data_IF_053847506813
#
_entry.id   IF_053847506813
#
_cell.length_a   1.000
_cell.length_b   1.000
_cell.length_c   1.000
_cell.angle_alpha   90.00
_cell.angle_beta   90.00
_cell.angle_gamma   90.00
#
_symmetry.space_group_name_H-M   'P 1'
#
loop_
_entity.id
_entity.type
_entity.pdbx_description
1 polymer ?
#
# COMPACT_ATOMS: atom_id res chain seq x y z
N UNK A 1 60.19 38.53 -39.72
CA UNK A 1 60.46 39.43 -38.70
C UNK A 1 58.90 39.81 -38.83
N UNK A 2 58.37 39.34 -37.43
CA UNK A 2 58.56 39.26 -36.24
C UNK A 2 57.03 38.44 -35.25
N UNK A 3 57.53 38.54 -34.25
CA UNK A 3 56.33 37.44 -33.39
C UNK A 3 55.22 38.32 -32.79
N UNK A 4 54.55 37.32 -32.52
CA UNK A 4 54.34 37.38 -30.74
C UNK A 4 52.88 35.75 -30.92
N UNK A 5 53.22 35.10 -30.43
CA UNK A 5 52.90 35.01 -28.82
C UNK A 5 50.88 34.82 -28.44
N UNK A 6 50.99 32.97 -27.66
CA UNK A 6 49.71 32.75 -27.03
C UNK A 6 49.32 33.06 -26.14
N UNK A 7 47.97 33.53 -25.41
CA UNK A 7 47.80 33.66 -24.50
C UNK A 7 46.36 32.40 -24.08
N UNK A 8 46.35 31.10 -23.98
CA UNK A 8 45.07 30.47 -22.95
C UNK A 8 44.83 31.49 -21.91
N UNK A 9 44.06 31.83 -21.59
CA UNK A 9 43.24 32.03 -19.92
C UNK A 9 42.91 31.24 -19.34
N UNK A 10 43.69 30.42 -18.42
CA UNK A 10 43.20 29.81 -17.23
C UNK A 10 42.04 30.34 -16.40
N UNK A 11 40.71 29.86 -16.29
CA UNK A 11 39.72 30.27 -15.21
C UNK A 11 40.08 29.48 -13.50
N UNK A 12 40.98 30.49 -12.93
CA UNK A 12 41.58 30.25 -11.71
C UNK A 12 40.47 29.98 -11.07
N UNK A 13 39.72 29.36 -10.43
CA UNK A 13 38.62 28.83 -9.67
C UNK A 13 39.32 29.14 -8.37
N UNK A 14 38.55 29.75 -7.48
CA UNK A 14 39.30 30.28 -5.99
C UNK A 14 38.88 28.90 -5.31
N UNK A 15 39.98 28.35 -4.70
CA UNK A 15 39.74 27.20 -3.51
C UNK A 15 38.97 27.72 -2.09
N UNK A 16 38.45 28.74 -2.15
CA UNK A 16 36.84 29.02 -1.83
C UNK A 16 36.34 28.95 -2.17
N UNK A 17 35.80 29.14 -3.35
CA UNK A 17 34.12 29.03 -4.08
C UNK A 17 34.02 27.40 -4.53
N UNK A 18 34.92 26.36 -4.19
CA UNK A 18 34.77 24.89 -4.40
C UNK A 18 34.81 24.73 -2.98
N UNK A 19 35.41 25.19 -1.90
CA UNK A 19 35.27 24.73 -0.62
C UNK A 19 33.37 25.27 -0.10
N UNK A 20 33.01 26.09 -0.42
CA UNK A 20 31.75 26.48 -0.45
C UNK A 20 30.72 25.67 -1.55
N UNK A 21 30.88 25.40 -2.41
CA UNK A 21 30.18 24.24 -2.93
C UNK A 21 30.25 22.94 -2.01
N UNK A 22 31.51 22.50 -1.93
CA UNK A 22 31.78 21.54 -1.33
C UNK A 22 30.75 21.37 0.09
N UNK A 23 30.85 22.44 0.56
CA UNK A 23 29.75 22.01 1.87
C UNK A 23 28.34 22.51 2.14
N UNK A 24 28.41 23.03 0.52
CA UNK A 24 26.60 22.89 0.59
C UNK A 24 26.19 21.92 0.00
N UNK A 25 27.23 20.63 -0.78
CA UNK A 25 26.79 19.58 -1.11
C UNK A 25 27.05 18.36 -0.08
N UNK A 26 28.18 18.69 1.39
CA UNK A 26 28.04 18.31 2.30
C UNK A 26 26.50 18.10 3.24
N UNK A 27 25.98 19.46 3.05
CA UNK A 27 25.02 19.74 3.91
C UNK A 27 23.59 19.41 3.12
N UNK A 28 23.05 18.78 2.37
CA UNK A 28 22.15 17.76 1.32
C UNK A 28 22.15 16.08 2.27
N UNK A 29 21.85 16.66 4.09
CA UNK A 29 21.56 15.74 4.95
C UNK A 29 20.08 15.22 4.27
N UNK A 30 20.78 13.61 4.16
CA UNK A 30 19.26 13.20 3.46
C UNK A 30 18.43 13.40 4.87
N UNK A 31 17.23 14.10 4.88
CA UNK A 31 16.56 13.59 6.03
C UNK A 31 15.27 12.56 5.41
N UNK A 32 16.28 11.14 5.48
CA UNK A 32 15.39 10.18 5.63
C UNK A 32 14.75 10.06 6.93
N UNK A 33 13.78 10.53 7.02
CA UNK A 33 12.74 10.16 8.14
C UNK A 33 12.65 9.20 8.37
N UNK A 34 13.30 8.51 8.82
CA UNK A 34 13.08 6.94 9.88
C UNK A 34 11.94 6.71 10.22
N UNK A 35 10.77 7.17 8.74
CA UNK A 35 9.61 5.58 9.14
C UNK A 35 10.49 4.55 9.71
N UNK A 36 10.64 4.06 10.65
CA UNK A 36 11.02 2.72 11.13
C UNK A 36 10.15 1.61 9.92
N UNK A 37 11.49 1.03 8.54
CA UNK A 37 11.04 0.54 7.57
C UNK A 37 10.03 -0.66 8.30
N UNK A 38 8.85 -0.13 8.31
CA UNK A 38 7.70 -1.46 8.84
C UNK A 38 7.92 -2.29 7.53
N UNK A 39 8.53 -3.61 8.16
CA UNK A 39 8.13 -4.58 7.34
C UNK A 39 6.98 -4.94 6.45
N UNK A 40 6.65 -4.86 5.15
CA UNK A 40 5.79 -5.20 4.18
C UNK A 40 4.93 -6.70 4.70
N UNK A 41 3.92 -6.78 4.97
CA UNK A 41 3.24 -7.97 4.95
C UNK A 41 2.34 -8.20 4.10
N UNK A 42 2.22 -8.69 2.89
CA UNK A 42 1.35 -9.29 1.84
C UNK A 42 0.09 -9.83 2.24
N UNK A 43 -0.90 -9.95 1.91
CA UNK A 43 -2.07 -10.96 1.53
C UNK A 43 -2.42 -10.66 0.27
N UNK A 44 -2.73 -12.24 -0.58
CA UNK A 44 -3.20 -11.82 -2.14
C UNK A 44 -4.79 -11.81 -2.07
N UNK A 45 -5.39 -11.44 -3.09
CA UNK A 45 -6.86 -11.59 -2.81
C UNK A 45 -6.75 -11.64 -4.59
N UNK A 46 -7.67 -12.80 -4.76
CA UNK A 46 -8.35 -13.28 -6.34
C UNK A 46 -6.76 -13.02 -7.83
N UNK A 47 -5.59 -13.04 -7.27
CA UNK A 47 -4.60 -12.89 -8.02
C UNK A 47 -4.66 -14.87 -8.51
N UNK A 48 -4.20 -14.67 -9.49
CA UNK A 48 -3.97 -15.84 -10.29
C UNK A 48 -2.58 -16.44 -9.94
N UNK A 49 -2.22 -17.65 -10.69
CA UNK A 49 -1.30 -18.75 -9.88
C UNK A 49 -0.11 -18.00 -10.27
N UNK A 50 0.01 -17.08 -11.31
CA UNK A 50 1.28 -16.11 -12.30
C UNK A 50 1.62 -14.89 -11.34
N UNK A 51 0.32 -14.41 -11.41
CA UNK A 51 0.74 -13.39 -10.28
C UNK A 51 1.14 -13.74 -9.09
N UNK A 52 0.51 -14.14 -8.37
CA UNK A 52 0.92 -14.63 -6.67
C UNK A 52 2.61 -15.40 -7.17
N UNK A 53 2.80 -15.71 -8.15
CA UNK A 53 4.61 -16.18 -7.94
C UNK A 53 5.21 -14.79 -8.39
N UNK A 54 4.66 -13.78 -8.88
CA UNK A 54 5.58 -12.40 -8.85
C UNK A 54 5.58 -11.90 -7.42
N UNK A 55 4.37 -11.87 -6.85
CA UNK A 55 4.26 -11.36 -5.60
C UNK A 55 5.11 -11.89 -4.30
N UNK A 56 5.57 -12.90 -4.64
CA UNK A 56 6.70 -13.98 -4.07
C UNK A 56 8.36 -13.54 -4.44
N UNK A 57 8.31 -13.34 -5.62
CA UNK A 57 9.38 -13.10 -6.47
C UNK A 57 9.69 -11.18 -5.47
N UNK A 58 8.89 -10.18 -5.79
CA UNK A 58 8.60 -9.13 -4.87
C UNK A 58 8.91 -9.17 -3.37
N UNK A 59 8.38 -10.09 -2.55
CA UNK A 59 8.85 -10.44 -1.10
C UNK A 59 10.14 -10.80 -1.35
N UNK A 60 10.62 -11.60 -2.13
CA UNK A 60 11.85 -12.00 -2.24
C UNK A 60 12.91 -11.04 -2.20
N UNK A 61 13.00 -9.91 -3.51
CA UNK A 61 13.44 -8.75 -3.68
C UNK A 61 13.08 -7.27 -2.53
N UNK A 62 12.17 -7.14 -2.17
CA UNK A 62 11.99 -5.69 -1.20
C UNK A 62 12.18 -6.38 0.59
N UNK A 63 12.66 -7.48 0.90
CA UNK A 63 12.00 -7.82 2.03
C UNK A 63 10.96 -7.51 2.76
N UNK A 64 10.09 -8.29 2.04
CA UNK A 64 8.28 -8.33 2.29
C UNK A 64 8.21 -9.71 2.69
N UNK A 65 7.09 -9.94 3.32
CA UNK A 65 6.96 -11.13 3.55
C UNK A 65 5.11 -11.38 3.29
N UNK A 66 5.01 -12.77 2.54
CA UNK A 66 3.47 -13.18 1.86
C UNK A 66 2.89 -13.73 3.47
N UNK A 67 1.83 -13.64 3.19
CA UNK A 67 0.52 -14.11 4.85
C UNK A 67 -0.29 -14.98 3.59
N UNK A 68 -0.70 -16.14 4.39
CA UNK A 68 -2.38 -16.81 3.97
C UNK A 68 -3.37 -15.95 4.24
N UNK A 69 -3.21 -15.45 5.46
CA UNK A 69 -4.27 -14.94 6.38
C UNK A 69 -4.22 -13.67 6.82
N UNK A 70 -5.47 -13.00 6.74
CA UNK A 70 -5.58 -11.40 6.71
C UNK A 70 -5.87 -11.26 7.88
N UNK A 71 -5.42 -10.29 8.72
CA UNK A 71 -5.09 -9.92 10.31
C UNK A 71 -4.68 -9.06 10.57
N UNK A 72 -3.91 -8.36 12.00
CA UNK A 72 -3.93 -7.08 12.23
C UNK A 72 -2.79 -6.67 12.08
N UNK A 73 -1.73 -7.51 11.66
CA UNK A 73 -0.33 -7.67 11.34
C UNK A 73 -0.03 -7.49 9.56
N UNK A 74 -1.00 -7.81 8.81
CA UNK A 74 -1.12 -7.41 7.62
C UNK A 74 -0.85 -5.91 7.53
N UNK A 75 -0.20 -5.46 6.28
CA UNK A 75 0.11 -4.15 6.09
C UNK A 75 -1.20 -3.77 4.98
N UNK A 76 -1.12 -4.90 3.88
CA UNK A 76 -1.03 -4.70 2.33
C UNK A 76 -1.66 -5.65 2.03
N UNK A 77 -3.47 -5.56 1.23
CA UNK A 77 -3.76 -7.15 0.41
C UNK A 77 -3.66 -6.10 -1.02
N UNK A 78 -3.40 -7.26 -1.49
CA UNK A 78 -3.26 -7.03 -2.98
C UNK A 78 -3.95 -7.74 -3.77
N UNK A 79 -5.12 -6.86 -4.13
CA UNK A 79 -6.16 -7.60 -5.12
C UNK A 79 -5.75 -7.07 -6.66
N UNK A 80 -6.71 -8.66 -6.96
CA UNK A 80 -6.88 -8.34 -8.56
C UNK A 80 -7.75 -7.15 -8.99
N UNK A 81 -7.18 -6.62 -9.92
CA UNK A 81 -7.86 -5.25 -10.67
C UNK A 81 -8.63 -6.18 -11.74
N UNK A 82 -10.07 -5.97 -11.60
CA UNK A 82 -10.78 -5.61 -12.56
C UNK A 82 -10.63 -4.62 -13.96
N UNK A 83 -10.79 -3.49 -13.45
CA UNK A 83 -10.53 -2.46 -13.94
C UNK A 83 -9.51 -1.50 -13.47
N UNK A 84 -9.20 -0.59 -14.27
CA UNK A 84 -8.19 0.27 -13.22
C UNK A 84 -8.41 0.82 -11.93
N UNK A 85 -7.77 0.29 -11.05
CA UNK A 85 -8.13 0.47 -9.72
C UNK A 85 -9.50 0.26 -9.27
N UNK A 86 -10.11 -0.63 -9.60
CA UNK A 86 -11.49 -1.31 -9.64
C UNK A 86 -10.93 -2.95 -9.11
N UNK A 87 -11.72 -3.29 -7.90
CA UNK A 87 -11.83 -4.51 -7.49
C UNK A 87 -13.01 -4.98 -7.47
N UNK A 88 -13.04 -6.71 -7.39
CA UNK A 88 -13.94 -7.54 -6.59
C UNK A 88 -14.07 -7.17 -4.96
N UNK A 89 -15.60 -7.47 -4.51
CA UNK A 89 -15.50 -7.31 -3.04
C UNK A 89 -14.99 -8.79 -2.70
N UNK A 90 -14.18 -9.15 -1.89
CA UNK A 90 -14.12 -10.37 -1.58
C UNK A 90 -13.76 -10.10 -0.04
N UNK A 91 -14.21 -11.61 0.39
CA UNK A 91 -14.04 -11.98 2.42
C UNK A 91 -12.79 -10.77 2.48
N UNK A 92 -11.04 -11.24 2.04
CA UNK A 92 -10.61 -10.59 2.00
C UNK A 92 -10.27 -9.08 1.93
N UNK A 93 -10.78 -8.84 0.86
CA UNK A 93 -11.22 -6.84 1.13
C UNK A 93 -11.98 -6.62 2.07
N UNK A 94 -12.94 -7.26 2.45
CA UNK A 94 -13.62 -6.62 3.53
C UNK A 94 -13.27 -6.71 4.90
N UNK A 95 -12.06 -7.72 5.47
CA UNK A 95 -11.23 -7.68 6.34
C UNK A 95 -10.26 -6.47 6.24
N UNK A 96 -9.29 -6.31 4.91
CA UNK A 96 -8.47 -5.61 5.13
C UNK A 96 -9.33 -3.99 5.35
N UNK A 97 -10.60 -3.56 4.65
CA UNK A 97 -11.07 -2.28 4.81
C UNK A 97 -11.38 -2.76 6.53
N UNK A 98 -11.51 -3.73 7.32
CA UNK A 98 -12.12 -3.63 8.42
C UNK A 98 -10.67 -3.40 9.57
N UNK A 99 -10.09 -3.57 9.24
CA UNK A 99 -8.55 -3.37 9.63
C UNK A 99 -7.73 -2.51 9.22
N UNK A 100 -8.45 -1.32 8.23
CA UNK A 100 -7.96 -0.18 8.21
C UNK A 100 -6.59 -0.43 7.21
N UNK A 101 -6.25 -1.36 6.30
CA UNK A 101 -5.21 -1.65 5.74
C UNK A 101 -5.24 -1.23 4.65
N UNK A 102 -3.96 -0.98 3.63
CA UNK A 102 -4.14 -1.04 2.20
C UNK A 102 -4.67 -1.87 1.30
N UNK A 103 -5.32 -1.47 0.23
CA UNK A 103 -6.22 -2.67 -0.84
C UNK A 103 -5.75 -1.66 -2.30
N UNK A 104 -4.58 -2.51 -2.30
CA UNK A 104 -3.41 -2.36 -3.27
C UNK A 104 -4.14 -2.76 -4.72
N UNK A 105 -4.04 -2.27 -6.24
CA UNK A 105 -4.19 -3.32 -6.93
C UNK A 105 -2.64 -4.04 -7.65
N UNK A 106 -3.11 -5.15 -7.85
CA UNK A 106 -1.76 -6.18 -8.81
C UNK A 106 -0.79 -5.11 -9.37
N UNK A 107 -1.04 -3.92 -10.04
CA UNK A 107 -0.09 -3.18 -11.02
C UNK A 107 0.93 -2.63 -10.20
N UNK A 108 0.82 -2.46 -8.93
CA UNK A 108 1.69 -1.89 -8.02
C UNK A 108 2.88 -2.78 -8.30
N UNK A 109 2.82 -4.07 -7.87
CA UNK A 109 3.71 -5.32 -8.07
C UNK A 109 4.79 -5.48 -9.16
N UNK A 110 3.75 -5.07 -10.25
CA UNK A 110 4.47 -5.37 -11.55
C UNK A 110 5.19 -4.19 -11.68
N UNK A 111 4.75 -3.13 -10.83
CA UNK A 111 5.80 -1.37 -11.67
C UNK A 111 7.01 -1.32 -10.39
N UNK A 112 7.09 -2.06 -9.00
CA UNK A 112 7.82 -2.02 -8.46
C UNK A 112 8.84 -3.27 -8.88
N UNK A 113 8.59 -4.01 -9.31
CA UNK A 113 9.64 -5.26 -10.18
C UNK A 113 9.96 -4.50 -11.15
N UNK A 114 9.28 -3.67 -12.31
CA UNK A 114 9.64 -3.12 -13.43
C UNK A 114 10.42 -2.20 -12.81
N UNK A 115 10.58 -1.52 -12.29
CA UNK A 115 11.36 0.15 -11.95
C UNK A 115 12.89 -0.67 -10.98
N UNK A 116 12.34 -2.17 -10.31
CA UNK A 116 13.55 -1.85 -9.21
C UNK A 116 13.41 -1.49 -8.07
N UNK A 117 12.24 -0.74 -7.86
CA UNK A 117 12.40 0.52 -6.77
C UNK A 117 10.81 -0.17 -5.96
N UNK A 118 10.66 0.48 -4.89
CA UNK A 118 9.05 0.46 -3.42
C UNK A 118 8.72 2.06 -4.46
N UNK A 119 7.57 1.62 -5.19
CA UNK A 119 6.75 2.86 -5.55
C UNK A 119 5.94 3.08 -3.89
N UNK A 120 5.42 5.15 -4.27
CA UNK A 120 3.87 4.53 -3.91
C UNK A 120 2.88 4.33 -4.12
N UNK A 121 2.15 4.28 -3.17
CA UNK A 121 0.90 3.02 -2.51
C UNK A 121 0.07 3.79 -3.01
N UNK A 122 -0.17 5.24 -2.93
CA UNK A 122 -1.22 5.78 -2.61
C UNK A 122 -1.89 5.65 -3.97
N UNK A 123 -1.17 5.81 -5.01
CA UNK A 123 -1.02 5.92 -6.54
C UNK A 123 -1.64 4.41 -7.44
N UNK A 124 -1.79 3.45 -6.37
CA UNK A 124 -2.11 2.21 -6.96
C UNK A 124 -3.00 1.63 -5.68
N UNK A 125 -3.90 2.44 -5.11
CA UNK A 125 -4.58 1.68 -4.25
C UNK A 125 -6.08 1.86 -4.58
N UNK A 126 -7.07 0.95 -4.15
CA UNK A 126 -8.40 0.70 -4.91
C UNK A 126 -8.84 1.97 -4.83
N UNK A 127 -9.57 2.34 -5.80
CA UNK A 127 -10.80 3.21 -5.68
C UNK A 127 -12.04 2.86 -5.68
N UNK A 128 -12.70 1.86 -5.68
CA UNK A 128 -13.90 0.97 -5.72
C UNK A 128 -14.32 -0.52 -6.35
N UNK A 129 -15.67 -0.34 -6.26
CA UNK A 129 -15.69 -2.08 -6.62
C UNK A 129 -16.45 -2.69 -7.62
N UNK A 130 -16.62 -3.75 -8.29
CA UNK A 130 -17.39 -3.51 -9.24
C UNK A 130 -18.92 -4.17 -8.80
N UNK A 131 -19.40 -3.84 -7.54
CA UNK A 131 -20.60 -4.06 -7.02
C UNK A 131 -21.28 -2.52 -6.96
N UNK A 132 -20.75 -1.82 -6.19
CA UNK A 132 -21.28 -0.32 -5.99
C UNK A 132 -20.99 1.29 -6.98
N UNK A 133 -19.63 0.60 -7.42
CA UNK A 133 -19.41 2.00 -8.28
C UNK A 133 -17.38 1.95 -8.06
N UNK A 134 -17.18 2.52 -9.06
CA UNK A 134 -15.53 2.32 -9.64
C UNK A 134 -14.65 3.42 -8.65
N UNK A 135 -15.30 4.54 -8.01
CA UNK A 135 -14.96 5.79 -7.42
C UNK A 135 -15.47 5.78 -6.12
N UNK A 136 -15.75 5.03 -5.24
CA UNK A 136 -16.12 5.05 -3.54
C UNK A 136 -15.56 5.55 -2.84
N UNK A 137 -14.33 5.47 -3.29
CA UNK A 137 -12.78 5.52 -2.05
C UNK A 137 -13.00 4.79 -0.94
N UNK A 138 -13.78 4.06 -0.83
CA UNK A 138 -13.90 2.84 0.14
C UNK A 138 -13.38 2.65 1.31
N UNK A 139 -12.17 1.66 0.57
CA UNK A 139 -10.97 1.37 1.10
C UNK A 139 -9.82 2.54 1.55
N UNK A 140 -10.07 3.59 0.50
CA UNK A 140 -8.61 4.55 1.19
C UNK A 140 -9.64 4.72 2.25
N UNK A 141 -10.94 5.43 2.48
CA UNK A 141 -11.12 6.52 3.31
C UNK A 141 -11.10 5.61 4.81
N UNK A 142 -11.48 4.03 4.82
CA UNK A 142 -11.11 3.37 6.06
C UNK A 142 -9.89 3.26 6.24
N UNK A 143 -8.72 3.88 5.87
CA UNK A 143 -7.79 3.96 5.67
C UNK A 143 -6.91 4.46 6.48
N UNK A 144 -7.50 6.27 5.85
CA UNK A 144 -6.79 7.48 6.50
C UNK A 144 -7.80 7.73 7.75
N UNK A 145 -8.96 7.29 7.96
CA UNK A 145 -10.18 7.79 9.21
C UNK A 145 -9.50 6.73 10.04
N UNK A 146 -9.18 5.51 10.51
CA UNK A 146 -8.54 4.85 11.12
C UNK A 146 -9.71 4.47 12.64
N UNK A 147 -11.38 5.16 12.36
CA UNK A 147 -11.81 5.10 13.04
C UNK A 147 -13.22 4.06 12.90
N UNK A 148 -13.67 3.01 13.25
CA UNK A 148 -14.46 1.98 13.17
C UNK A 148 -15.91 2.72 13.19
N UNK A 149 -16.66 2.57 12.10
CA UNK A 149 -17.56 2.86 11.48
C UNK A 149 -19.01 2.91 12.97
N UNK A 150 -18.93 2.44 13.47
CA UNK A 150 -20.35 2.31 14.33
C UNK A 150 -19.48 2.56 15.87
N UNK A 151 -18.49 2.78 16.19
CA UNK A 151 -18.32 3.42 17.36
C UNK A 151 -18.77 4.30 18.41
N UNK A 152 -19.19 5.36 17.24
CA UNK A 152 -19.99 6.83 17.24
C UNK A 152 -21.52 6.55 17.61
N UNK A 153 -21.97 4.97 17.55
CA UNK A 153 -22.93 4.89 17.58
C UNK A 153 -23.47 4.01 18.78
N UNK A 154 -24.74 3.78 19.39
CA UNK A 154 -24.69 3.04 19.92
C UNK A 154 -25.81 1.56 19.47
N UNK A 155 -25.37 0.94 18.46
CA UNK A 155 -25.89 0.06 17.71
C UNK A 155 -25.20 -1.10 18.62
N UNK A 156 -26.37 -2.17 18.90
CA UNK A 156 -26.59 -3.44 18.88
C UNK A 156 -27.15 -4.18 17.65
N UNK A 157 -25.73 -5.37 17.06
CA UNK A 157 -26.12 -5.77 15.81
C UNK A 157 -26.54 -7.45 16.19
N UNK A 158 -27.43 -7.60 16.11
CA UNK A 158 -27.45 -9.75 15.46
C UNK A 158 -26.96 -9.95 14.29
N UNK A 159 -26.36 -11.02 14.79
CA UNK A 159 -26.20 -11.50 13.78
C UNK A 159 -27.02 -12.97 13.48
N UNK A 160 -27.92 -13.25 12.64
CA UNK A 160 -28.60 -14.50 12.24
C UNK A 160 -28.21 -15.19 11.32
N UNK A 161 -28.45 -16.35 11.57
CA UNK A 161 -28.03 -17.34 10.02
C UNK A 161 -29.26 -18.16 9.85
N UNK A 162 -29.99 -18.04 8.60
CA UNK A 162 -30.95 -18.77 8.54
C UNK A 162 -30.03 -20.38 8.08
N UNK A 163 -30.98 -20.68 8.17
CA UNK A 163 -30.78 -22.40 7.33
C UNK A 163 -30.52 -22.57 6.10
N UNK A 164 -28.92 -23.21 5.87
CA UNK A 164 -28.37 -23.43 5.20
C UNK A 164 -27.26 -22.21 4.66
N UNK A 165 -26.82 -21.14 5.65
CA UNK A 165 -25.96 -19.87 5.23
C UNK A 165 -24.26 -20.58 5.27
N UNK A 166 -23.93 -21.91 4.94
CA UNK A 166 -22.44 -22.39 5.38
C UNK A 166 -22.40 -22.09 3.61
N UNK A 167 -23.41 -21.73 2.77
CA UNK A 167 -22.94 -21.45 1.30
C UNK A 167 -22.24 -19.62 1.12
N UNK A 168 -22.96 -19.00 2.23
CA UNK A 168 -22.50 -17.63 1.75
C UNK A 168 -21.03 -17.11 1.71
N UNK A 169 -20.68 -16.01 1.66
CA UNK A 169 -19.41 -14.96 1.50
C UNK A 169 -18.54 -15.60 3.02
N UNK A 170 -19.60 -15.32 4.45
CA UNK A 170 -19.14 -15.23 5.43
C UNK A 170 -19.60 -16.52 6.12
N UNK A 171 -18.74 -17.03 6.95
CA UNK A 171 -19.76 -17.92 8.09
C UNK A 171 -19.92 -16.93 9.20
N UNK A 172 -20.46 -17.36 9.98
CA UNK A 172 -21.33 -16.51 11.40
C UNK A 172 -19.89 -15.85 11.83
N UNK A 173 -19.07 -16.87 12.18
CA UNK A 173 -17.33 -16.19 13.07
C UNK A 173 -16.89 -15.24 12.47
N UNK A 174 -17.01 -15.08 10.96
CA UNK A 174 -16.51 -14.29 10.40
C UNK A 174 -17.21 -12.61 10.11
N UNK A 175 -18.60 -12.86 10.21
CA UNK A 175 -19.61 -12.02 10.40
C UNK A 175 -19.60 -11.38 11.49
N UNK A 176 -19.15 -12.05 12.99
CA UNK A 176 -19.56 -11.33 14.24
C UNK A 176 -18.15 -10.97 14.14
N UNK A 177 -16.81 -11.15 13.56
CA UNK A 177 -15.16 -10.75 13.46
C UNK A 177 -15.77 -9.22 12.64
N UNK A 178 -16.34 -8.97 11.71
CA UNK A 178 -16.23 -8.19 11.31
C UNK A 178 -17.20 -7.08 11.93
N UNK A 179 -18.28 -7.09 12.29
CA UNK A 179 -19.04 -6.66 13.22
C UNK A 179 -18.07 -6.03 14.26
N UNK A 180 -17.62 -6.33 15.13
CA UNK A 180 -16.66 -6.50 16.30
C UNK A 180 -15.90 -5.27 15.63
N UNK A 181 -14.70 -5.72 14.51
CA UNK A 181 -14.10 -4.96 14.19
C UNK A 181 -14.66 -3.81 13.67
N UNK A 182 -15.74 -3.08 13.11
CA UNK A 182 -16.33 -2.44 12.70
C UNK A 182 -17.31 -1.35 14.10
N UNK A 183 -16.69 -1.47 15.12
CA UNK A 183 -16.86 -1.14 16.46
C UNK A 183 -17.77 -1.48 16.99
N UNK A 184 -18.94 -1.86 16.74
CA UNK A 184 -20.43 -2.66 17.05
C UNK A 184 -20.30 -3.55 18.06
N UNK A 185 -21.49 -3.24 18.90
CA UNK A 185 -21.27 -4.22 20.38
C UNK A 185 -22.27 -5.54 19.58
N UNK A 186 -21.69 -6.96 19.64
CA UNK A 186 -22.33 -7.89 19.33
C UNK A 186 -23.58 -8.40 20.37
N UNK A 187 -24.70 -8.53 20.00
CA UNK A 187 -25.82 -9.22 21.13
C UNK A 187 -25.81 -10.62 21.43
#
# INVERSE_FOLDING_TARGET
>A
VSNTNYQNSDIDISDSEIIERKSSISNLSLSKSHKSLRTLVLVCSSLTRQQTSQVELFCSRFSARLSNQIDETTTHLIASEVEQRVCCLTKKVFFAVAYHQYVIGYQWIEECLNKQCLLNEDSYEILGDASLSSEHNGMNRSRLIHQPIFQSYSYAIAVECSIGCQQGMFTRQELEQLVQLSGAILL
#
